data_IF_951194451568
#
_entry.id   IF_951194451568
#
_cell.length_a   1.000
_cell.length_b   1.000
_cell.length_c   1.000
_cell.angle_alpha   90.00
_cell.angle_beta   90.00
_cell.angle_gamma   90.00
#
_symmetry.space_group_name_H-M   'P 1'
#
loop_
_entity.id
_entity.type
_entity.pdbx_description
1 polymer ?
#
# COMPACT_ATOMS: atom_id res chain seq x y z
N UNK A 1 4.97 -10.09 -10.69
CA UNK A 1 5.19 -8.10 -10.01
C UNK A 1 5.27 -7.32 -11.24
N UNK A 2 5.41 -7.94 -12.59
CA UNK A 2 5.38 -7.13 -13.72
C UNK A 2 4.29 -6.90 -14.26
N UNK A 3 2.78 -6.41 -13.53
CA UNK A 3 1.95 -5.73 -13.95
C UNK A 3 1.46 -4.31 -13.97
N UNK A 4 0.73 -3.51 -14.67
CA UNK A 4 0.04 -1.66 -14.12
C UNK A 4 -0.33 -2.46 -13.14
N UNK A 5 -0.52 -1.88 -11.62
CA UNK A 5 -1.96 -1.65 -10.65
C UNK A 5 -2.36 -0.79 -10.35
N UNK A 6 -2.87 -1.07 -9.50
CA UNK A 6 -4.66 0.13 -9.24
C UNK A 6 -4.55 0.22 -7.75
N UNK A 7 -3.94 1.54 -7.29
CA UNK A 7 -4.73 1.68 -5.64
C UNK A 7 -5.69 2.85 -5.83
N UNK A 8 -6.68 2.59 -4.85
CA UNK A 8 -7.81 3.28 -4.69
C UNK A 8 -7.45 3.76 -3.15
N UNK A 9 -7.73 5.11 -2.95
CA UNK A 9 -7.32 5.54 -1.82
C UNK A 9 -8.77 5.11 -0.84
N UNK A 10 -8.77 4.13 0.64
CA UNK A 10 -9.85 3.80 1.24
C UNK A 10 -10.81 4.59 1.54
N UNK A 11 -10.48 5.58 1.68
CA UNK A 11 -11.59 6.83 2.00
C UNK A 11 -12.70 6.75 1.31
N UNK A 12 -12.51 6.49 -0.06
CA UNK A 12 -13.50 6.34 -0.83
C UNK A 12 -14.41 5.37 -0.79
N UNK A 13 -14.12 4.43 -0.21
CA UNK A 13 -14.83 3.53 -0.21
C UNK A 13 -15.88 3.34 0.79
N UNK A 14 -15.46 4.58 1.81
CA UNK A 14 -16.92 4.51 2.85
C UNK A 14 -17.90 5.45 2.71
N UNK A 15 -17.61 5.83 1.47
CA UNK A 15 -18.98 6.94 1.19
C UNK A 15 -19.28 6.69 -0.17
N UNK A 16 -18.85 5.53 -0.96
CA UNK A 16 -18.98 5.01 -2.52
C UNK A 16 -19.23 3.33 -2.60
N UNK A 17 -20.01 3.46 -3.69
CA UNK A 17 -20.61 1.83 -3.71
C UNK A 17 -19.21 1.31 -4.28
N UNK A 18 -18.31 -0.20 -4.14
CA UNK A 18 -17.39 -0.90 -4.31
C UNK A 18 -17.42 -1.62 -5.86
N UNK A 19 -18.11 -0.94 -6.58
CA UNK A 19 -18.69 -1.69 -8.00
C UNK A 19 -17.06 -1.49 -8.97
N UNK A 20 -16.94 -0.37 -8.94
CA UNK A 20 -15.30 0.32 -9.45
C UNK A 20 -14.12 -0.77 -9.53
N UNK A 21 -14.37 -1.08 -7.81
CA UNK A 21 -13.09 -2.21 -7.65
C UNK A 21 -13.31 -3.65 -8.07
N UNK A 22 -14.69 -3.70 -8.29
CA UNK A 22 -15.62 -5.41 -8.94
C UNK A 22 -14.93 -5.27 -10.43
N UNK A 23 -15.45 -4.08 -11.22
CA UNK A 23 -15.60 -4.03 -12.87
C UNK A 23 -13.91 -4.09 -12.95
N UNK A 24 -13.19 -3.64 -12.25
CA UNK A 24 -11.73 -2.95 -13.03
C UNK A 24 -10.75 -4.37 -12.45
N UNK A 25 -11.32 -5.28 -11.47
CA UNK A 25 -10.22 -6.86 -11.83
C UNK A 25 -10.81 -7.52 -13.06
N UNK A 26 -11.92 -7.04 -13.61
CA UNK A 26 -11.91 -8.12 -14.78
C UNK A 26 -10.90 -7.85 -16.30
N UNK A 27 -10.67 -8.70 -16.48
CA UNK A 27 -9.73 -9.01 -17.40
C UNK A 27 -9.62 -8.54 -18.70
N UNK A 28 -10.69 -8.18 -19.20
CA UNK A 28 -10.87 -7.41 -20.28
C UNK A 28 -10.59 -5.60 -19.83
N UNK A 29 -10.94 -5.56 -19.58
CA UNK A 29 -10.66 -4.21 -18.65
C UNK A 29 -9.39 -3.53 -18.77
N UNK A 30 -8.50 -4.67 -17.62
CA UNK A 30 -7.52 -4.90 -17.35
C UNK A 30 -6.42 -4.58 -18.23
N UNK A 31 -6.60 -5.57 -19.51
CA UNK A 31 -5.63 -5.96 -20.42
C UNK A 31 -6.10 -4.23 -21.09
N UNK A 32 -7.10 -4.14 -21.45
CA UNK A 32 -7.11 -2.44 -22.14
C UNK A 32 -5.91 -1.44 -21.46
N UNK A 33 -6.55 -1.16 -20.20
CA UNK A 33 -5.75 -0.32 -19.45
C UNK A 33 -4.12 -0.74 -19.74
N UNK A 34 -3.44 -1.15 -19.53
CA UNK A 34 -1.79 -2.17 -19.66
C UNK A 34 -2.01 -1.47 -20.99
N UNK A 35 -2.74 -1.94 -22.21
CA UNK A 35 -2.10 -1.36 -23.58
C UNK A 35 -2.13 -0.41 -23.69
N UNK A 36 -3.14 0.85 -23.09
CA UNK A 36 -2.58 2.39 -23.01
C UNK A 36 -1.43 2.72 -22.07
N UNK A 37 -1.41 2.21 -20.81
CA UNK A 37 -0.06 2.50 -19.85
C UNK A 37 1.05 2.20 -20.16
N UNK A 38 1.18 0.78 -21.63
CA UNK A 38 2.54 0.61 -22.26
C UNK A 38 2.48 2.01 -24.00
N UNK A 39 1.79 2.84 -23.99
CA UNK A 39 1.80 3.51 -24.72
C UNK A 39 1.22 3.33 -26.21
N UNK A 40 0.74 2.00 -25.96
CA UNK A 40 0.45 1.48 -27.42
C UNK A 40 -1.12 2.18 -27.96
N UNK A 41 -0.67 2.49 -29.19
CA UNK A 41 -2.08 2.82 -29.89
C UNK A 41 -3.40 1.73 -29.73
N UNK A 42 -4.04 2.49 -28.94
CA UNK A 42 -5.37 1.85 -28.75
C UNK A 42 -6.46 2.29 -29.17
N UNK A 43 -7.55 2.04 -30.45
CA UNK A 43 -8.28 2.04 -31.22
C UNK A 43 -9.58 1.81 -30.42
N UNK A 44 -9.60 0.45 -29.80
CA UNK A 44 -11.12 -0.06 -29.12
C UNK A 44 -10.74 -0.10 -27.84
N UNK A 45 -11.37 0.10 -26.92
CA UNK A 45 -11.13 -0.49 -25.56
C UNK A 45 -13.18 -0.58 -25.26
N UNK A 46 -12.69 -1.03 -23.98
CA UNK A 46 -14.34 -1.59 -23.50
C UNK A 46 -15.12 -0.41 -22.78
N UNK A 47 -16.30 -0.36 -23.37
CA UNK A 47 -17.25 0.84 -23.29
C UNK A 47 -17.05 1.42 -21.91
N UNK A 48 -17.44 0.22 -21.00
CA UNK A 48 -16.99 0.10 -19.22
C UNK A 48 -16.43 1.49 -18.75
N UNK A 49 -14.90 1.25 -19.31
CA UNK A 49 -13.56 2.28 -18.61
C UNK A 49 -13.87 3.62 -19.33
N UNK A 50 -15.16 4.13 -20.14
CA UNK A 50 -15.61 5.19 -20.52
C UNK A 50 -16.23 5.86 -19.67
N UNK A 51 -17.40 5.02 -19.53
CA UNK A 51 -18.34 5.00 -18.34
C UNK A 51 -17.86 4.93 -16.68
N UNK A 52 -16.68 4.41 -16.55
CA UNK A 52 -16.16 4.52 -15.09
C UNK A 52 -15.27 5.95 -14.73
N UNK A 53 -15.11 6.60 -16.82
CA UNK A 53 -14.38 8.27 -16.35
C UNK A 53 -12.64 7.50 -16.24
N UNK A 54 -12.08 6.35 -16.41
CA UNK A 54 -10.96 6.27 -16.03
C UNK A 54 -10.23 6.31 -17.18
N UNK A 55 -10.59 6.59 -18.21
CA UNK A 55 -10.15 6.63 -19.83
C UNK A 55 -10.47 8.08 -20.49
N UNK A 56 -10.07 8.37 -21.50
CA UNK A 56 -10.74 9.52 -22.45
C UNK A 56 -9.93 9.55 -23.80
N UNK A 57 -11.23 10.00 -24.84
CA UNK A 57 -10.86 9.79 -26.19
C UNK A 57 -9.60 10.63 -26.18
N UNK A 58 -8.60 11.18 -26.96
CA UNK A 58 -7.61 12.00 -27.65
C UNK A 58 -6.64 11.14 -28.25
N UNK A 59 -7.06 11.26 -29.83
CA UNK A 59 -6.73 10.86 -31.07
C UNK A 59 -6.34 9.12 -30.22
N UNK A 60 -7.23 8.24 -30.97
CA UNK A 60 -6.68 7.15 -29.58
C UNK A 60 -7.64 6.88 -28.13
N UNK A 61 -7.01 6.36 -27.19
CA UNK A 61 -7.44 6.75 -26.08
C UNK A 61 -6.22 6.71 -24.85
N UNK A 62 -6.63 7.73 -24.07
CA UNK A 62 -5.36 7.97 -22.90
C UNK A 62 -6.32 7.68 -21.44
N UNK A 63 -5.36 7.71 -20.59
CA UNK A 63 -5.66 7.72 -19.07
C UNK A 63 -6.53 8.88 -18.52
N UNK A 64 -7.22 8.64 -18.20
CA UNK A 64 -8.03 9.93 -17.22
C UNK A 64 -7.68 10.07 -15.61
N UNK A 65 -6.85 9.01 -15.22
CA UNK A 65 -6.39 9.26 -13.23
C UNK A 65 -5.17 9.49 -14.08
N UNK A 66 -4.23 9.66 -12.92
CA UNK A 66 -2.50 9.32 -12.54
C UNK A 66 -2.09 8.39 -12.88
N UNK A 67 -0.87 8.60 -13.50
CA UNK A 67 -0.19 7.26 -13.23
C UNK A 67 0.86 7.87 -12.79
N UNK A 68 1.22 6.46 -11.77
CA UNK A 68 2.38 6.62 -10.71
C UNK A 68 3.68 6.34 -11.77
N UNK A 69 5.03 7.47 -11.79
CA UNK A 69 6.18 6.31 -11.96
C UNK A 69 6.82 6.18 -11.11
N UNK A 70 8.49 5.92 -11.04
CA UNK A 70 9.04 4.96 -10.55
C UNK A 70 9.72 6.41 -9.12
N UNK A 71 9.71 7.33 -9.88
CA UNK A 71 10.13 8.40 -8.73
C UNK A 71 8.86 9.17 -7.91
N UNK A 72 7.57 9.40 -8.66
CA UNK A 72 6.70 9.36 -7.77
C UNK A 72 6.54 8.04 -6.63
N UNK A 73 6.72 6.40 -6.96
CA UNK A 73 6.67 5.71 -6.11
C UNK A 73 7.58 5.87 -4.64
N UNK A 74 8.74 6.36 -5.21
CA UNK A 74 9.88 6.72 -4.18
C UNK A 74 9.45 7.68 -2.95
N UNK A 75 9.07 8.90 -3.71
CA UNK A 75 8.59 9.85 -2.74
C UNK A 75 7.36 9.61 -1.44
N UNK A 76 6.23 8.82 -2.41
CA UNK A 76 5.17 8.04 -1.79
C UNK A 76 5.45 7.18 -1.08
N UNK A 77 6.86 6.57 -1.00
CA UNK A 77 7.02 5.34 -0.05
C UNK A 77 7.89 6.15 1.24
N UNK A 78 8.28 7.11 0.86
CA UNK A 78 9.14 7.97 1.76
C UNK A 78 8.03 8.32 2.70
N UNK A 79 6.85 9.26 2.33
CA UNK A 79 6.01 9.87 3.06
C UNK A 79 5.24 8.58 3.59
N UNK A 80 4.40 7.62 3.08
CA UNK A 80 4.34 6.14 3.64
C UNK A 80 4.61 5.98 4.90
N UNK A 81 6.23 5.75 4.80
CA UNK A 81 6.99 5.26 5.91
C UNK A 81 6.67 6.09 6.99
N UNK A 82 7.16 7.33 6.78
CA UNK A 82 7.11 8.50 7.67
C UNK A 82 5.96 8.77 8.44
N UNK A 83 4.83 9.00 7.76
CA UNK A 83 2.84 8.99 8.38
C UNK A 83 2.97 7.09 8.99
N UNK A 84 3.14 6.01 8.55
CA UNK A 84 3.04 5.25 9.09
C UNK A 84 3.47 4.96 10.59
N UNK A 85 4.95 5.08 10.47
CA UNK A 85 5.71 5.10 11.76
C UNK A 85 4.81 6.63 12.86
N UNK A 86 4.89 7.95 12.36
CA UNK A 86 3.45 8.76 13.14
C UNK A 86 2.76 7.93 13.62
N UNK A 87 1.95 7.80 12.52
CA UNK A 87 0.28 6.82 12.82
C UNK A 87 1.09 5.57 13.83
N UNK A 88 1.57 5.00 13.49
CA UNK A 88 1.58 3.72 15.09
C UNK A 88 1.83 4.02 16.22
N UNK A 89 3.05 5.22 16.45
CA UNK A 89 3.13 5.72 17.92
C UNK A 89 1.98 6.72 18.12
N UNK A 90 0.80 7.02 17.27
CA UNK A 90 -0.45 7.94 17.75
C UNK A 90 -1.56 6.95 17.83
N UNK A 91 -1.60 5.99 17.18
CA UNK A 91 -2.55 4.79 17.55
C UNK A 91 -1.88 3.82 18.95
N UNK A 92 -0.71 3.83 19.10
CA UNK A 92 -0.69 2.99 20.20
C UNK A 92 -0.89 4.08 21.48
N UNK A 93 -0.92 5.08 21.52
CA UNK A 93 -1.56 6.08 22.26
C UNK A 93 -2.96 6.34 22.27
N UNK A 94 -4.12 6.40 21.47
CA UNK A 94 -4.80 6.30 21.26
C UNK A 94 -6.01 5.38 21.78
N UNK A 95 -5.07 3.90 21.52
CA UNK A 95 -5.42 2.50 21.24
C UNK A 95 -6.82 2.75 21.79
N UNK A 96 -7.23 2.74 22.95
CA UNK A 96 -8.55 2.71 23.55
C UNK A 96 -9.76 3.21 22.75
N UNK A 97 -9.58 4.45 22.41
CA UNK A 97 -10.41 5.67 21.07
C UNK A 97 -10.66 4.88 19.94
N UNK A 98 -9.81 4.22 19.43
CA UNK A 98 -9.72 2.74 18.56
C UNK A 98 -10.86 1.72 18.57
N UNK A 99 -10.22 1.44 19.63
CA UNK A 99 -11.35 -0.18 20.24
C UNK A 99 -12.78 0.02 20.79
N UNK A 100 -13.02 1.89 21.04
CA UNK A 100 -14.18 2.01 21.35
C UNK A 100 -15.06 2.44 19.79
N UNK A 101 -14.72 3.46 19.24
CA UNK A 101 -15.19 3.63 18.28
C UNK A 101 -15.57 2.24 17.00
N UNK A 102 -14.85 1.23 17.13
CA UNK A 102 -14.80 0.20 16.54
C UNK A 102 -16.20 -0.65 17.02
N UNK A 103 -16.22 -0.69 18.71
CA UNK A 103 -17.63 -1.23 19.29
C UNK A 103 -18.99 -0.11 18.72
N UNK A 104 -18.92 1.43 18.61
CA UNK A 104 -20.09 2.26 18.67
C UNK A 104 -20.60 2.06 17.03
N UNK A 105 -19.15 1.87 16.35
CA UNK A 105 -20.12 1.67 14.51
C UNK A 105 -20.48 0.33 14.50
N UNK A 106 -20.91 -0.61 15.41
CA UNK A 106 -21.24 -1.98 15.55
C UNK A 106 -20.22 -2.63 14.50
N UNK A 107 -19.17 -2.42 14.00
CA UNK A 107 -18.73 -3.38 12.86
C UNK A 107 -17.42 -4.80 13.48
N UNK A 108 -17.92 -5.08 15.07
CA UNK A 108 -17.90 -6.41 15.94
C UNK A 108 -19.11 -7.08 14.97
N UNK A 109 -20.39 -6.41 14.58
CA UNK A 109 -20.99 -7.42 14.18
C UNK A 109 -21.12 -8.31 13.02
N UNK A 110 -19.82 -7.67 12.17
CA UNK A 110 -19.86 -7.98 10.43
C UNK A 110 -18.91 -9.39 10.42
N UNK A 111 -18.18 -9.73 11.44
CA UNK A 111 -17.19 -10.38 11.30
C UNK A 111 -16.87 -12.14 11.20
N UNK A 112 -16.93 -12.75 10.46
CA UNK A 112 -15.97 -14.44 10.24
C UNK A 112 -14.76 -13.95 9.73
N UNK A 113 -13.87 -14.41 10.74
CA UNK A 113 -12.30 -14.61 10.67
C UNK A 113 -11.93 -13.01 10.87
N UNK A 114 -10.32 -13.40 11.52
CA UNK A 114 -9.27 -12.51 12.15
C UNK A 114 -9.03 -11.62 11.20
N UNK A 115 -8.42 -12.63 10.12
CA UNK A 115 -7.64 -11.86 8.97
C UNK A 115 -8.55 -10.52 8.53
N UNK A 116 -9.67 -10.56 8.14
CA UNK A 116 -10.70 -9.54 7.52
C UNK A 116 -11.14 -7.80 8.13
N UNK A 117 -10.29 -8.29 9.38
CA UNK A 117 -11.00 -7.83 10.60
C UNK A 117 -9.67 -6.72 10.97
N UNK A 118 -8.49 -7.11 10.97
CA UNK A 118 -6.90 -6.32 10.73
C UNK A 118 -7.53 -5.55 9.33
N UNK A 119 -7.36 -5.90 8.65
CA UNK A 119 -7.01 -5.32 7.34
C UNK A 119 -8.45 -4.54 6.98
N UNK A 120 -9.84 -4.54 8.10
CA UNK A 120 -10.64 -3.51 7.73
C UNK A 120 -10.34 -2.47 8.94
N UNK A 121 -9.65 -2.31 10.04
CA UNK A 121 -9.09 -1.47 11.10
C UNK A 121 -8.20 -0.76 10.53
N UNK A 122 -7.17 -0.98 9.59
CA UNK A 122 -6.12 -0.84 8.70
C UNK A 122 -6.62 0.23 7.98
N UNK A 123 -7.92 -0.32 7.30
CA UNK A 123 -8.23 0.85 6.07
C UNK A 123 -9.41 1.97 6.75
N UNK A 124 -9.78 1.11 7.90
CA UNK A 124 -10.69 2.73 8.60
C UNK A 124 -9.49 3.41 9.56
N UNK A 125 -8.39 2.73 10.13
CA UNK A 125 -7.36 4.36 10.31
C UNK A 125 -6.88 4.90 9.11
N UNK A 126 -6.53 4.33 8.23
CA UNK A 126 -6.05 4.78 6.82
C UNK A 126 -7.21 6.00 6.36
N UNK A 127 -8.32 5.69 6.47
CA UNK A 127 -9.36 6.70 5.99
C UNK A 127 -9.80 7.42 6.66
N UNK A 128 -9.54 7.40 8.18
CA UNK A 128 -9.74 8.60 9.39
C UNK A 128 -8.46 9.44 8.83
N UNK A 129 -7.43 8.71 8.59
CA UNK A 129 -5.90 9.66 8.39
C UNK A 129 -5.81 10.38 7.50
N UNK A 130 -6.66 10.09 5.98
CA UNK A 130 -6.72 10.54 4.81
C UNK A 130 -8.07 11.36 4.85
N UNK A 131 -9.00 11.74 6.08
CA UNK A 131 -9.54 12.77 6.36
C UNK A 131 -9.02 14.43 6.88
N UNK A 132 -7.82 13.60 8.18
CA UNK A 132 -7.42 14.05 8.35
C UNK A 132 -6.58 15.57 8.01
N UNK A 133 -5.65 15.12 6.88
CA UNK A 133 -4.65 15.35 6.20
C UNK A 133 -5.09 15.94 5.20
N UNK A 134 -6.20 15.30 4.37
CA UNK A 134 -7.63 16.67 3.41
C UNK A 134 -7.80 17.77 4.02
N UNK A 135 -8.51 17.91 5.60
CA UNK A 135 -8.98 18.75 6.18
C UNK A 135 -8.01 19.88 6.52
N UNK A 136 -6.00 19.31 7.04
CA UNK A 136 -5.50 20.07 7.03
C UNK A 136 -4.31 20.90 5.85
N UNK A 137 -5.11 20.22 4.89
CA UNK A 137 -4.66 20.75 3.73
C UNK A 137 -3.20 20.30 3.12
N UNK A 138 -2.69 18.99 3.60
CA UNK A 138 -1.74 18.27 3.35
C UNK A 138 -2.23 17.02 2.15
N UNK A 139 -3.52 16.93 2.08
CA UNK A 139 -3.74 16.50 0.87
C UNK A 139 -5.02 17.16 -0.14
N UNK A 140 -5.61 17.16 -0.97
CA UNK A 140 -6.04 17.80 -1.72
C UNK A 140 -7.85 17.09 -0.85
N UNK A 141 -8.49 18.14 -1.13
CA UNK A 141 -9.91 18.26 -0.50
C UNK A 141 -10.33 17.02 -0.86
N UNK A 142 -11.87 16.12 -0.10
CA UNK A 142 -12.45 15.24 -0.31
C UNK A 142 -13.73 16.14 -0.99
N UNK A 143 -14.16 15.33 -2.44
CA UNK A 143 -15.40 16.35 -2.60
C UNK A 143 -16.15 15.71 -2.47
N UNK A 144 -17.42 16.55 -2.03
CA UNK A 144 -19.03 16.22 -1.72
C UNK A 144 -19.26 15.31 -2.50
N UNK A 145 -19.09 15.22 -3.20
CA UNK A 145 -19.66 14.01 -4.87
C UNK A 145 -18.04 14.04 -5.40
N UNK A 146 -18.05 12.75 -5.39
CA UNK A 146 -16.57 12.12 -6.03
C UNK A 146 -16.91 11.65 -7.48
N UNK A 147 -16.40 12.01 -8.07
CA UNK A 147 -16.97 11.18 -9.61
C UNK A 147 -16.00 9.73 -9.21
N UNK A 148 -16.68 8.91 -10.38
CA UNK A 148 -16.65 7.72 -10.46
C UNK A 148 -14.98 7.11 -10.13
N UNK A 149 -14.22 8.09 -10.91
CA UNK A 149 -13.00 7.81 -11.06
C UNK A 149 -12.04 8.51 -9.71
N UNK A 150 -12.07 9.13 -9.26
CA UNK A 150 -12.12 10.13 -7.90
C UNK A 150 -11.11 9.14 -6.67
N UNK A 151 -9.88 9.70 -6.63
CA UNK A 151 -8.88 8.49 -5.80
C UNK A 151 -8.67 7.75 -6.25
N UNK A 152 -8.87 6.97 -8.36
CA UNK A 152 -8.38 5.84 -8.42
C UNK A 152 -6.86 6.50 -8.91
N UNK A 153 -5.88 5.95 -8.77
CA UNK A 153 -4.78 5.93 -9.29
C UNK A 153 -3.67 4.80 -9.98
N UNK A 154 -3.46 4.77 -11.26
CA UNK A 154 -2.47 3.70 -11.60
C UNK A 154 -1.19 3.64 -11.51
N UNK A 155 -0.10 2.63 -10.70
CA UNK A 155 1.09 2.26 -11.09
C UNK A 155 1.95 1.97 -12.51
N UNK A 156 2.82 2.53 -12.58
CA UNK A 156 3.55 1.37 -13.69
C UNK A 156 4.26 0.24 -13.23
N UNK A 157 4.54 -0.51 -14.41
CA UNK A 157 5.56 -1.30 -13.44
C UNK A 157 6.77 -1.14 -12.65
N UNK A 158 7.02 -1.80 -11.46
CA UNK A 158 6.33 -3.05 -10.71
C UNK A 158 5.51 -1.87 -10.18
N UNK A 159 3.91 -2.69 -10.17
CA UNK A 159 3.06 -1.93 -9.45
C UNK A 159 2.84 -1.34 -7.47
N UNK A 160 3.99 -1.65 -7.22
CA UNK A 160 4.14 -1.50 -5.63
C UNK A 160 4.55 -0.16 -5.91
N UNK A 161 4.49 -0.03 -4.01
CA UNK A 161 5.80 0.80 -3.63
C UNK A 161 7.11 0.70 -4.10
N UNK A 162 8.24 1.50 -3.78
CA UNK A 162 9.81 1.74 -4.09
C UNK A 162 9.83 0.24 -3.25
N UNK A 163 9.98 -0.78 -4.36
CA UNK A 163 10.86 -1.93 -3.27
C UNK A 163 12.64 -1.43 -2.57
N UNK A 164 12.97 -0.54 -3.51
CA UNK A 164 14.16 -0.44 -3.20
C UNK A 164 14.42 0.65 -1.64
N UNK A 165 13.38 1.58 -1.54
CA UNK A 165 13.27 2.38 -0.59
C UNK A 165 12.54 1.55 0.73
N UNK A 166 11.73 1.01 0.42
CA UNK A 166 11.28 -0.15 1.40
C UNK A 166 12.70 -1.08 1.93
N UNK A 167 13.26 -1.47 1.11
CA UNK A 167 14.41 -2.57 1.59
C UNK A 167 15.33 -1.72 2.26
N UNK A 168 16.00 -0.40 1.80
CA UNK A 168 16.55 0.60 2.74
C UNK A 168 16.10 0.77 4.12
N UNK A 169 15.41 1.06 4.20
CA UNK A 169 14.47 0.86 5.71
C UNK A 169 14.54 0.06 6.19
N UNK A 170 13.99 -1.32 6.04
CA UNK A 170 14.36 -2.37 6.68
C UNK A 170 15.40 -3.21 7.21
N UNK A 171 16.56 -2.83 6.30
CA UNK A 171 17.93 -2.78 6.54
C UNK A 171 18.33 -1.98 7.63
N UNK A 172 18.07 -0.80 7.49
CA UNK A 172 18.68 -0.22 8.82
C UNK A 172 17.70 -0.11 9.77
N UNK A 173 16.80 -0.86 10.45
CA UNK A 173 15.49 -0.89 11.13
C UNK A 173 16.40 -2.49 11.65
N UNK A 174 16.75 -3.49 10.86
CA UNK A 174 17.38 -5.17 11.20
C UNK A 174 19.02 -4.67 12.12
N UNK A 175 19.80 -3.41 11.43
CA UNK A 175 20.76 -3.30 11.95
C UNK A 175 21.12 -2.96 13.30
N UNK A 176 19.82 -1.76 13.56
CA UNK A 176 20.06 -1.33 14.86
C UNK A 176 19.29 -1.98 15.93
N UNK A 177 18.43 -3.27 15.51
CA UNK A 177 17.62 -4.39 15.95
C UNK A 177 19.20 -5.25 16.54
N UNK A 178 19.74 -5.40 16.07
CA UNK A 178 20.79 -6.45 15.57
C UNK A 178 21.88 -5.76 16.60
N UNK A 179 22.69 -4.81 16.58
CA UNK A 179 22.92 -3.70 17.33
C UNK A 179 22.77 -3.36 18.86
N UNK A 180 20.86 -3.14 19.02
CA UNK A 180 20.77 -3.35 20.50
C UNK A 180 20.73 -4.36 21.50
N UNK A 181 19.74 -5.81 20.01
CA UNK A 181 19.81 -6.92 20.83
C UNK A 181 20.52 -8.07 20.89
N UNK A 182 21.75 -7.80 20.51
CA UNK A 182 22.63 -8.91 19.75
C UNK A 182 22.16 -9.64 18.55
N UNK A 183 23.37 -10.45 17.91
CA UNK A 183 23.15 -10.98 16.57
C UNK A 183 23.47 -12.25 16.77
N UNK A 184 23.08 -12.94 16.10
CA UNK A 184 23.25 -14.52 15.73
C UNK A 184 23.59 -15.06 14.25
N UNK A 185 24.04 -15.84 14.26
CA UNK A 185 25.25 -16.19 13.01
C UNK A 185 23.87 -16.40 11.72
N UNK A 186 22.89 -16.77 12.30
CA UNK A 186 21.92 -16.82 10.96
C UNK A 186 21.38 -15.98 10.25
N UNK A 187 21.50 -14.90 11.40
CA UNK A 187 20.69 -13.63 11.07
C UNK A 187 22.14 -13.03 10.34
N UNK A 188 22.99 -12.84 10.46
CA UNK A 188 24.43 -12.43 9.95
C UNK A 188 24.51 -13.10 8.19
N UNK A 189 24.07 -14.17 8.25
CA UNK A 189 23.97 -15.60 7.28
C UNK A 189 23.07 -14.78 6.15
N UNK A 190 21.94 -14.24 6.86
CA UNK A 190 20.49 -14.23 5.84
C UNK A 190 20.64 -13.01 5.64
N UNK A 191 21.34 -11.43 6.22
CA UNK A 191 21.32 -10.09 6.14
C UNK A 191 22.52 -10.16 4.94
N UNK A 192 23.61 -10.67 4.91
CA UNK A 192 24.77 -11.08 4.03
C UNK A 192 24.13 -11.58 2.54
N UNK A 193 22.91 -12.27 2.33
CA UNK A 193 22.49 -13.16 1.19
C UNK A 193 21.48 -12.04 0.75
N UNK A 194 20.64 -11.24 1.78
CA UNK A 194 19.87 -10.29 1.39
C UNK A 194 20.57 -8.98 0.31
N UNK A 195 21.72 -8.64 0.76
CA UNK A 195 22.39 -7.09 0.15
C UNK A 195 22.98 -7.76 -0.78
N UNK A 196 23.66 -9.04 -1.15
CA UNK A 196 24.10 -9.88 -2.77
C UNK A 196 22.88 -9.78 -3.85
N UNK A 197 21.57 -10.36 -3.01
CA UNK A 197 19.98 -10.25 -3.74
C UNK A 197 20.04 -8.89 -4.08
N UNK A 198 20.15 -7.95 -3.27
CA UNK A 198 19.34 -6.35 -3.71
C UNK A 198 20.43 -5.86 -4.71
N UNK A 199 21.72 -6.41 -4.67
CA UNK A 199 22.77 -6.02 -5.15
C UNK A 199 22.65 -6.32 -6.80
N UNK A 200 21.85 -7.34 -7.29
CA UNK A 200 21.74 -8.01 -8.66
C UNK A 200 20.25 -7.89 -8.65
N UNK A 201 19.61 -6.83 -8.50
CA UNK A 201 18.23 -6.81 -8.87
C UNK A 201 17.19 -7.37 -8.35
N UNK A 202 17.34 -8.89 -7.38
CA UNK A 202 16.75 -9.12 -6.68
C UNK A 202 15.62 -8.65 -5.93
N UNK A 203 15.39 -7.71 -5.41
CA UNK A 203 14.47 -6.83 -4.40
C UNK A 203 13.55 -7.75 -3.40
N UNK A 204 13.07 -7.98 -4.30
CA UNK A 204 11.92 -8.86 -3.52
C UNK A 204 12.19 -10.46 -2.90
N UNK A 205 13.48 -11.06 -3.42
CA UNK A 205 13.70 -11.75 -2.74
C UNK A 205 14.86 -11.79 -1.34
N UNK A 206 15.01 -10.25 -1.72
CA UNK A 206 15.84 -9.39 -0.93
C UNK A 206 15.31 -8.76 0.82
N UNK A 207 13.95 -8.48 -0.01
CA UNK A 207 12.97 -8.52 1.20
C UNK A 207 12.43 -9.13 2.00
N UNK A 208 12.28 -10.54 1.65
CA UNK A 208 11.59 -12.03 1.83
C UNK A 208 12.79 -12.23 3.26
N UNK A 209 13.71 -12.36 3.11
CA UNK A 209 15.26 -12.04 3.66
C UNK A 209 15.05 -11.67 4.93
N UNK A 210 15.05 -10.20 4.66
CA UNK A 210 14.82 -9.22 5.95
C UNK A 210 13.81 -9.32 6.69
N UNK A 211 12.79 -9.50 6.33
CA UNK A 211 11.38 -10.33 6.67
C UNK A 211 11.01 -11.42 7.84
N UNK A 212 12.25 -12.54 6.85
CA UNK A 212 12.58 -13.64 7.74
C UNK A 212 13.02 -13.49 9.62
N UNK A 213 14.39 -12.59 8.98
CA UNK A 213 14.91 -12.14 10.28
C UNK A 213 13.88 -11.11 11.51
N UNK A 214 13.62 -10.19 10.52
CA UNK A 214 12.81 -9.91 11.38
C UNK A 214 11.67 -10.75 12.46
N UNK A 215 10.97 -11.67 11.38
CA UNK A 215 10.23 -12.47 12.44
C UNK A 215 11.14 -13.46 13.52
N UNK A 216 12.16 -13.68 13.38
CA UNK A 216 12.81 -14.58 14.21
C UNK A 216 12.89 -13.84 15.33
N UNK A 217 13.03 -12.41 15.42
CA UNK A 217 13.87 -11.57 16.24
C UNK A 217 12.23 -11.68 17.30
N UNK A 218 11.02 -10.86 16.56
CA UNK A 218 10.00 -10.92 17.22
C UNK A 218 9.34 -12.46 17.97
N UNK A 219 9.64 -14.01 17.44
CA UNK A 219 9.77 -14.54 18.01
C UNK A 219 10.53 -15.02 19.21
N UNK A 220 11.41 -14.64 19.13
CA UNK A 220 12.51 -14.35 20.23
C UNK A 220 12.16 -13.76 21.37
N UNK A 221 11.65 -12.42 21.11
CA UNK A 221 11.18 -11.93 22.27
C UNK A 221 9.51 -12.19 22.76
N UNK A 222 8.81 -12.78 21.66
CA UNK A 222 7.40 -13.28 22.28
C UNK A 222 8.10 -14.77 23.78
N UNK A 223 9.41 -15.01 22.92
CA UNK A 223 9.49 -16.61 24.06
C UNK A 223 10.69 -15.53 25.43
N UNK A 224 10.34 -14.45 25.33
CA UNK A 224 11.27 -13.81 26.54
C UNK A 224 12.34 -13.97 26.53
N UNK A 225 13.33 -14.40 25.24
CA UNK A 225 14.70 -14.40 25.13
C UNK A 225 15.19 -13.33 24.84
N UNK A 226 14.49 -12.11 24.46
CA UNK A 226 14.95 -10.73 24.61
C UNK A 226 13.74 -9.85 25.04
N UNK A 227 14.24 -8.61 25.33
CA UNK A 227 13.07 -7.61 26.40
C UNK A 227 12.58 -7.17 25.75
N UNK A 228 10.89 -7.04 26.22
CA UNK A 228 10.24 -6.47 25.56
C UNK A 228 10.53 -4.74 24.92
#
# INVERSE_FOLDING_TARGET
MDGCGISIIHATFVNRPLEIFHEIIREDLKQAIVSICSGEFVSEVPKRLLELELIRRKNGYVLNIPLLKNKDKDILTEAVLEASHRVAEAAISKYNIIRKAFRDLSYNMWISGIGDFVEMVLHFIMALVIKELSSEGHLPRIPERPKMNWGIWLWEKPWTLSLSRIYAHLLLEIEEIMDKWGTSKDAKSLLARSKDLFSIGKQGEALRMLKEIVDAYKMAQAAGKIPN
#
